data_IF_848726826141
#
_entry.id   IF_848726826141
#
_cell.length_a   1.000
_cell.length_b   1.000
_cell.length_c   1.000
_cell.angle_alpha   90.00
_cell.angle_beta   90.00
_cell.angle_gamma   90.00
#
_symmetry.space_group_name_H-M   'P 1'
#
loop_
_entity.id
_entity.type
_entity.pdbx_description
1 polymer ?
#
# COMPACT_ATOMS: atom_id res chain seq x y z
N UNK A 1 7.19 -2.24 38.72
CA UNK A 1 6.14 -3.11 38.09
C UNK A 1 6.37 -2.96 36.72
N UNK A 2 7.09 -3.01 35.85
CA UNK A 2 7.34 -2.71 34.51
C UNK A 2 6.56 -3.72 33.37
N UNK A 3 5.08 -3.25 33.63
CA UNK A 3 4.47 -4.01 31.77
C UNK A 3 4.74 -3.17 30.91
N UNK A 4 5.91 -4.06 30.17
CA UNK A 4 6.01 -3.58 28.80
C UNK A 4 5.20 -3.51 27.50
N UNK A 5 5.20 -2.98 26.94
CA UNK A 5 3.86 -2.76 25.83
C UNK A 5 4.38 -3.76 24.70
N UNK A 6 3.16 -4.81 24.58
CA UNK A 6 3.12 -5.93 24.22
C UNK A 6 2.65 -5.60 22.47
N UNK A 7 3.91 -5.23 21.39
CA UNK A 7 3.66 -5.31 20.40
C UNK A 7 2.90 -6.89 19.70
N UNK A 8 1.69 -6.76 19.13
CA UNK A 8 1.56 -7.98 18.20
C UNK A 8 1.74 -7.43 16.69
N UNK A 9 2.23 -8.47 16.40
CA UNK A 9 2.25 -8.56 14.96
C UNK A 9 1.28 -9.41 13.81
N UNK A 10 0.69 -8.64 13.02
CA UNK A 10 -0.39 -9.70 12.47
C UNK A 10 0.34 -9.40 10.76
N UNK A 11 0.13 -10.59 9.99
CA UNK A 11 0.49 -10.57 8.62
C UNK A 11 -0.82 -9.60 8.03
N UNK A 12 -0.57 -9.52 6.57
CA UNK A 12 -1.57 -8.74 5.77
C UNK A 12 -1.36 -9.31 4.21
N UNK A 13 -2.65 -10.35 4.30
CA UNK A 13 -2.43 -10.82 2.73
C UNK A 13 -2.85 -9.42 1.66
N UNK A 14 -1.75 -10.02 0.91
CA UNK A 14 -1.56 -9.30 -0.29
C UNK A 14 -2.59 -9.79 -1.55
N UNK A 15 -3.48 -8.80 -2.28
CA UNK A 15 -4.00 -9.34 -3.14
C UNK A 15 -3.01 -10.01 -4.37
N UNK A 16 -1.34 -9.39 -4.85
CA UNK A 16 -0.69 -9.93 -5.34
C UNK A 16 0.93 -9.97 -4.22
N UNK A 17 1.16 -10.78 -3.44
CA UNK A 17 2.46 -10.69 -3.09
C UNK A 17 3.64 -10.87 -3.95
N UNK A 18 4.11 -10.84 -4.74
CA UNK A 18 5.03 -10.90 -5.93
C UNK A 18 4.67 -10.69 -7.08
N UNK A 19 5.93 -10.10 -7.89
CA UNK A 19 6.04 -9.53 -9.01
C UNK A 19 6.79 -10.41 -9.86
N UNK A 20 7.03 -11.46 -10.75
CA UNK A 20 8.51 -11.40 -11.58
C UNK A 20 9.41 -10.28 -12.12
N UNK A 21 8.26 -9.24 -12.57
CA UNK A 21 9.26 -8.23 -13.34
C UNK A 21 8.41 -6.54 -12.89
N UNK A 22 9.23 -5.77 -12.25
CA UNK A 22 8.91 -4.51 -12.38
C UNK A 22 9.49 -3.86 -12.71
N UNK A 23 8.90 -3.31 -14.17
CA UNK A 23 9.33 -2.08 -15.38
C UNK A 23 9.23 -0.66 -14.88
N UNK A 24 7.86 -0.79 -14.20
CA UNK A 24 7.44 0.65 -13.82
C UNK A 24 7.01 0.91 -12.21
N UNK A 25 5.95 0.47 -11.72
CA UNK A 25 5.22 0.96 -10.55
C UNK A 25 4.63 -0.29 -9.73
N UNK A 26 4.14 -0.41 -8.59
CA UNK A 26 3.58 -1.72 -8.20
C UNK A 26 2.88 -0.76 -6.90
N UNK A 27 1.49 -0.99 -6.83
CA UNK A 27 0.56 -0.89 -5.84
C UNK A 27 0.34 -2.12 -5.29
N UNK A 28 0.96 -1.83 -3.72
CA UNK A 28 0.63 -2.96 -3.05
C UNK A 28 -0.68 -2.91 -2.10
N UNK A 29 -1.03 -3.88 -2.19
CA UNK A 29 -3.05 -3.87 -2.08
C UNK A 29 -2.85 -5.26 -0.75
N UNK A 30 -3.43 -4.75 0.35
CA UNK A 30 -4.05 -5.92 1.45
C UNK A 30 -6.35 -5.83 0.93
N UNK A 31 -6.63 -6.69 0.34
CA UNK A 31 -7.83 -6.69 0.88
C UNK A 31 -8.98 -6.55 2.26
N UNK A 32 -9.33 -5.96 2.57
CA UNK A 32 -9.76 -5.43 3.81
C UNK A 32 -10.95 -6.60 3.65
N UNK A 33 -11.05 -7.66 4.09
CA UNK A 33 -12.27 -8.36 3.79
C UNK A 33 -12.63 -8.84 5.71
N UNK A 34 -13.36 -9.91 5.93
CA UNK A 34 -13.98 -10.53 7.32
C UNK A 34 -12.33 -11.05 7.92
N UNK A 35 -11.53 -11.42 7.13
CA UNK A 35 -10.31 -12.59 7.22
C UNK A 35 -9.06 -11.20 7.91
N UNK A 36 -9.10 -10.17 7.30
CA UNK A 36 -8.36 -8.89 7.53
C UNK A 36 -8.55 -9.01 9.05
N UNK A 37 -7.15 -8.41 9.51
CA UNK A 37 -7.08 -8.23 10.92
C UNK A 37 -7.83 -6.40 10.97
N UNK A 38 -8.16 -5.69 9.99
CA UNK A 38 -8.34 -4.48 9.78
C UNK A 38 -9.79 -4.67 9.45
N UNK A 39 -10.45 -5.44 9.22
CA UNK A 39 -11.67 -5.70 9.05
C UNK A 39 -12.70 -4.85 10.24
N UNK A 40 -13.50 -3.83 10.11
CA UNK A 40 -14.09 -3.27 11.34
C UNK A 40 -13.42 -2.30 11.74
N UNK A 41 -11.95 -1.96 11.47
CA UNK A 41 -11.29 -0.98 12.41
C UNK A 41 -11.35 0.45 11.70
N UNK A 42 -11.28 1.53 12.78
CA UNK A 42 -11.56 2.70 12.48
C UNK A 42 -10.31 3.30 12.25
N UNK A 43 -9.86 4.72 12.21
CA UNK A 43 -8.81 5.77 12.31
C UNK A 43 -8.43 5.94 13.62
N UNK A 44 -9.54 6.24 14.36
CA UNK A 44 -9.61 6.37 16.10
C UNK A 44 -9.07 4.98 16.44
N UNK A 45 -9.61 3.90 16.34
CA UNK A 45 -8.91 2.67 17.19
C UNK A 45 -6.99 2.91 16.47
N UNK A 46 -6.86 2.50 14.71
CA UNK A 46 -5.80 2.77 14.50
C UNK A 46 -4.91 3.47 15.36
N UNK A 47 -4.72 4.84 15.58
CA UNK A 47 -4.57 6.00 16.56
C UNK A 47 -4.68 5.54 17.99
N UNK A 48 -5.40 4.86 18.92
CA UNK A 48 -5.36 4.50 20.08
C UNK A 48 -4.07 3.70 20.20
N UNK A 49 -4.44 2.57 19.27
CA UNK A 49 -3.27 1.37 19.40
C UNK A 49 -1.79 1.96 18.66
N UNK A 50 -1.50 3.05 18.74
CA UNK A 50 -0.50 3.68 17.65
C UNK A 50 0.24 2.30 16.96
N UNK A 51 -0.92 2.08 15.71
CA UNK A 51 -0.98 1.31 14.46
C UNK A 51 0.22 1.27 13.87
N UNK A 52 1.17 0.51 13.33
CA UNK A 52 2.44 0.68 12.23
C UNK A 52 2.22 -0.61 11.39
N UNK A 53 2.59 -0.39 9.68
CA UNK A 53 2.04 -0.66 8.78
C UNK A 53 3.81 -1.07 8.22
N UNK A 54 4.69 -2.48 9.01
CA UNK A 54 5.64 -2.42 8.06
C UNK A 54 5.79 -3.44 7.06
N UNK A 55 6.68 -2.40 6.09
CA UNK A 55 6.56 -3.37 4.56
C UNK A 55 7.99 -3.84 4.60
N UNK A 56 7.87 -4.93 4.07
CA UNK A 56 9.69 -5.54 3.95
C UNK A 56 9.34 -6.03 2.33
N UNK A 57 10.37 -5.45 1.47
CA UNK A 57 10.46 -6.03 -0.17
C UNK A 57 11.86 -6.74 -0.11
N UNK A 58 11.63 -7.83 -0.53
CA UNK A 58 12.78 -8.63 -0.85
C UNK A 58 13.06 -8.56 -2.76
N UNK A 59 13.78 -7.94 -3.22
CA UNK A 59 14.01 -7.89 -4.65
C UNK A 59 15.38 -8.79 -4.98
N UNK A 60 15.48 -9.55 -6.20
CA UNK A 60 16.90 -9.31 -7.13
C UNK A 60 17.15 -8.21 -7.73
N UNK A 61 18.44 -7.56 -8.12
CA UNK A 61 18.51 -6.73 -9.09
C UNK A 61 19.77 -6.82 -9.97
N UNK A 62 18.79 -6.93 -11.08
CA UNK A 62 20.05 -7.70 -12.52
C UNK A 62 20.92 -6.52 -12.52
N UNK A 63 21.02 -5.72 -12.50
CA UNK A 63 22.14 -5.03 -12.82
C UNK A 63 23.71 -5.05 -11.87
N UNK A 64 23.31 -5.45 -10.19
CA UNK A 64 24.50 -5.57 -9.69
C UNK A 64 24.51 -7.37 -9.11
N UNK A 65 23.27 -7.69 -9.52
CA UNK A 65 23.11 -9.35 -9.65
C UNK A 65 23.23 -9.42 -8.20
N UNK A 66 22.50 -9.33 -7.36
CA UNK A 66 22.55 -8.97 -6.00
C UNK A 66 21.00 -9.60 -5.39
N UNK A 67 20.72 -9.56 -4.03
CA UNK A 67 18.94 -10.07 -3.50
C UNK A 67 19.67 -8.52 -2.90
N UNK A 68 18.64 -7.75 -2.99
CA UNK A 68 18.23 -6.00 -1.67
C UNK A 68 16.76 -6.61 -0.81
N UNK A 69 17.20 -5.80 0.03
CA UNK A 69 15.83 -5.72 1.49
C UNK A 69 15.69 -4.39 1.51
N UNK A 70 14.27 -4.17 1.23
CA UNK A 70 14.25 -3.05 1.42
C UNK A 70 13.03 -2.97 2.43
N UNK A 71 12.91 -1.55 3.35
CA UNK A 71 12.23 -1.73 4.82
C UNK A 71 12.00 -0.70 5.17
N UNK A 72 10.50 -0.79 5.30
CA UNK A 72 9.85 0.86 5.35
C UNK A 72 8.76 0.57 6.23
N UNK A 73 8.47 1.71 6.84
CA UNK A 73 6.74 1.47 7.87
C UNK A 73 5.91 2.51 7.63
N UNK A 74 4.74 2.63 7.79
CA UNK A 74 3.58 3.78 8.05
C UNK A 74 3.25 3.67 9.11
N UNK A 75 3.23 4.56 10.05
CA UNK A 75 2.28 5.04 11.44
C UNK A 75 0.91 5.22 10.90
N UNK A 76 -0.01 5.00 11.62
CA UNK A 76 -1.01 5.74 11.46
C UNK A 76 -1.49 6.97 10.77
N UNK A 77 -0.44 7.57 11.33
CA UNK A 77 -0.32 9.05 10.99
C UNK A 77 -0.56 9.62 9.73
N UNK A 78 0.12 8.57 9.12
CA UNK A 78 0.24 8.70 7.78
C UNK A 78 -0.48 7.85 6.73
N UNK A 79 -1.52 7.46 7.74
CA UNK A 79 -2.40 6.40 6.92
C UNK A 79 -3.53 7.16 6.35
N UNK A 80 -3.67 7.47 4.92
CA UNK A 80 -4.99 8.45 4.29
C UNK A 80 -6.21 7.65 3.87
N UNK A 81 -7.43 7.89 5.14
CA UNK A 81 -8.49 7.40 5.10
C UNK A 81 -9.50 8.05 3.43
N UNK A 82 -10.28 7.28 2.80
CA UNK A 82 -11.22 7.61 2.32
C UNK A 82 -10.37 8.09 0.71
N UNK A 83 -8.85 7.29 0.00
CA UNK A 83 -8.33 7.82 -0.86
C UNK A 83 -8.07 7.23 -1.82
N UNK A 84 -7.43 6.93 -2.52
CA UNK A 84 -6.97 5.89 -3.99
C UNK A 84 -5.92 7.20 -4.70
N UNK A 85 -4.60 6.17 -4.97
CA UNK A 85 -3.53 6.90 -5.88
C UNK A 85 -4.19 7.45 -6.98
N UNK A 86 -3.95 8.29 -7.51
CA UNK A 86 -4.47 9.04 -9.23
C UNK A 86 -3.44 7.89 -10.10
N UNK A 87 -3.95 7.63 -11.74
CA UNK A 87 -3.51 6.58 -12.23
C UNK A 87 -2.01 7.67 -13.09
N UNK A 88 -0.65 7.18 -12.72
CA UNK A 88 0.36 7.65 -13.08
C UNK A 88 0.95 7.42 -14.21
N UNK A 89 -0.03 6.90 -15.30
CA UNK A 89 0.41 5.90 -16.33
C UNK A 89 -0.44 6.67 -17.74
N UNK A 90 0.35 6.87 -18.45
CA UNK A 90 -1.06 7.81 -19.99
C UNK A 90 0.04 7.02 -21.20
N UNK A 91 -0.48 7.21 -22.28
CA UNK A 91 -0.16 6.57 -23.13
C UNK A 91 0.20 8.21 -24.20
N UNK A 92 1.23 8.14 -24.39
CA UNK A 92 2.03 9.47 -25.61
C UNK A 92 0.99 9.27 -26.63
N UNK A 93 1.28 10.36 -27.42
CA UNK A 93 0.93 10.83 -28.51
C UNK A 93 1.33 9.34 -29.50
N UNK A 94 2.16 8.75 -29.29
CA UNK A 94 2.94 7.47 -30.02
C UNK A 94 2.19 6.05 -29.48
N UNK A 95 1.63 6.00 -28.51
CA UNK A 95 0.88 5.22 -27.95
C UNK A 95 1.81 4.25 -27.32
N UNK A 96 3.16 5.09 -26.36
CA UNK A 96 3.76 4.45 -25.54
C UNK A 96 3.45 4.56 -24.13
N UNK A 97 3.22 3.92 -23.32
CA UNK A 97 3.21 4.10 -21.70
C UNK A 97 4.30 5.14 -20.86
N UNK A 98 4.06 6.26 -20.63
CA UNK A 98 4.55 7.02 -19.96
C UNK A 98 4.51 6.97 -18.79
N UNK A 99 5.21 6.60 -18.00
CA UNK A 99 5.48 7.07 -16.32
C UNK A 99 5.81 8.24 -15.85
N UNK A 100 4.44 9.33 -15.63
CA UNK A 100 4.75 10.31 -14.81
C UNK A 100 5.28 10.33 -13.17
N UNK A 101 6.12 10.53 -13.04
CA UNK A 101 6.41 10.10 -11.20
C UNK A 101 6.22 11.21 -10.53
N UNK A 102 5.72 12.60 -10.70
CA UNK A 102 5.12 13.53 -10.03
C UNK A 102 3.86 13.03 -9.37
N UNK A 103 3.30 12.14 -9.89
CA UNK A 103 2.10 11.43 -9.56
C UNK A 103 2.20 10.09 -8.90
N UNK A 104 3.43 9.89 -8.67
CA UNK A 104 3.41 8.27 -7.83
C UNK A 104 3.01 8.09 -6.78
N UNK A 105 2.51 9.57 -5.97
CA UNK A 105 2.32 9.37 -4.74
C UNK A 105 1.24 10.56 -4.57
N UNK A 106 0.87 11.06 -5.31
CA UNK A 106 -0.78 11.91 -5.91
C UNK A 106 -1.94 10.74 -5.45
N UNK A 107 -2.73 11.69 -4.46
CA UNK A 107 -3.74 11.17 -4.10
C UNK A 107 -4.88 11.68 -4.28
N UNK A 108 -6.32 11.26 -5.08
CA UNK A 108 -7.38 11.93 -4.78
C UNK A 108 -8.17 11.24 -3.89
N UNK A 109 -9.98 11.87 -3.41
CA UNK A 109 -10.63 11.20 -2.68
C UNK A 109 -11.11 10.08 -3.42
N UNK A 110 -11.70 8.54 -3.05
CA UNK A 110 -11.97 7.52 -3.54
C UNK A 110 -13.44 8.17 -3.40
N UNK A 111 -14.10 8.50 -4.79
CA UNK A 111 -15.70 9.00 -4.48
C UNK A 111 -16.34 7.42 -4.29
N UNK A 112 -17.40 7.45 -3.86
CA UNK A 112 -18.69 6.71 -3.35
C UNK A 112 -18.84 5.91 -4.69
N UNK A 113 -18.67 4.46 -4.61
CA UNK A 113 -19.11 3.49 -5.58
C UNK A 113 -20.86 4.58 -6.07
N UNK A 114 -20.71 4.44 -7.85
CA UNK A 114 -21.85 5.28 -8.08
C UNK A 114 -23.23 4.21 -7.39
N UNK A 115 -23.99 4.97 -6.87
CA UNK A 115 -25.53 4.14 -6.76
C UNK A 115 -25.93 3.33 -7.99
N UNK A 116 -26.27 2.19 -7.34
CA UNK A 116 -26.88 1.22 -8.54
C UNK A 116 -27.70 1.95 -9.29
N UNK A 117 -27.77 1.61 -10.62
CA UNK A 117 -28.98 2.37 -11.35
C UNK A 117 -30.44 1.36 -11.00
N UNK A 118 -30.94 2.14 -10.49
CA UNK A 118 -32.32 0.98 -10.21
C UNK A 118 -32.78 0.66 -11.69
#
# INVERSE_FOLDING_TARGET
SGGGLLRKYKPLTLERPAVQFLPLTWTVVHPIDEASPLWGQTAEHLTRQQAEFLILIKAFDDTFFQTVHVRHSYRHEEVVWGARFVPAFEPDAQGQMVLDLTLLSEIAPAVEARPSVS
#
